data_IF_456826819116
#
_entry.id   IF_456826819116
#
_cell.length_a   1.000
_cell.length_b   1.000
_cell.length_c   1.000
_cell.angle_alpha   90.00
_cell.angle_beta   90.00
_cell.angle_gamma   90.00
#
_symmetry.space_group_name_H-M   'P 1'
#
loop_
_entity.id
_entity.type
_entity.pdbx_description
1 polymer ?
#
# COMPACT_ATOMS: atom_id res chain seq x y z
N UNK A 1 7.12 -11.52 14.56
CA UNK A 1 6.98 -10.63 13.17
C UNK A 1 6.36 -9.18 13.65
N UNK A 2 6.66 -8.38 12.36
CA UNK A 2 6.59 -6.84 12.95
C UNK A 2 4.79 -6.81 12.49
N UNK A 3 4.55 -5.71 13.80
CA UNK A 3 3.00 -5.57 13.11
C UNK A 3 3.17 -4.36 13.17
N UNK A 4 1.40 -3.50 12.88
CA UNK A 4 1.40 -1.98 12.77
C UNK A 4 1.74 -1.08 13.65
N UNK A 5 1.56 -1.21 14.68
CA UNK A 5 2.21 -0.92 16.04
C UNK A 5 3.61 -0.18 16.47
N UNK A 6 4.08 -1.58 15.77
CA UNK A 6 6.19 -1.70 15.70
C UNK A 6 6.14 -0.63 14.96
N UNK A 7 5.47 -0.54 13.77
CA UNK A 7 5.74 0.60 13.04
C UNK A 7 5.62 1.85 13.45
N UNK A 8 4.34 2.08 13.90
CA UNK A 8 3.95 3.34 14.91
C UNK A 8 4.87 4.38 15.97
N UNK A 9 5.32 2.57 16.61
CA UNK A 9 6.48 3.82 17.81
C UNK A 9 7.78 3.21 16.70
N UNK A 10 8.30 2.74 16.02
CA UNK A 10 9.40 3.05 15.10
C UNK A 10 9.45 4.73 14.67
N UNK A 11 8.07 5.37 14.07
CA UNK A 11 7.90 6.26 13.75
C UNK A 11 7.93 7.54 15.09
N UNK A 12 7.42 6.97 16.44
CA UNK A 12 7.23 8.32 17.50
C UNK A 12 8.99 8.37 17.85
N UNK A 13 9.84 6.97 17.62
CA UNK A 13 11.45 7.39 18.07
C UNK A 13 12.05 7.82 16.83
N UNK A 14 11.58 8.43 15.81
CA UNK A 14 12.03 9.13 14.46
C UNK A 14 12.98 8.05 13.61
N UNK A 15 12.35 6.88 13.93
CA UNK A 15 13.40 5.88 13.05
C UNK A 15 12.80 5.55 11.79
N UNK A 16 13.56 5.49 10.75
CA UNK A 16 13.03 5.19 9.46
C UNK A 16 12.95 3.22 9.66
N UNK A 17 12.20 3.03 8.93
CA UNK A 17 12.00 1.89 8.30
C UNK A 17 11.63 1.35 6.51
N UNK A 18 12.24 0.57 6.40
CA UNK A 18 12.32 0.06 4.94
C UNK A 18 11.17 -0.46 4.17
N UNK A 19 10.17 -0.68 2.66
CA UNK A 19 9.52 -1.22 2.80
C UNK A 19 10.16 -1.73 1.02
N UNK A 20 10.04 -3.40 0.67
CA UNK A 20 10.60 -3.86 -0.42
C UNK A 20 9.67 -4.56 -1.14
N UNK A 21 9.24 -4.13 -2.40
CA UNK A 21 8.44 -5.13 -3.31
C UNK A 21 9.28 -6.76 -3.21
N UNK A 22 8.52 -7.48 -3.18
CA UNK A 22 8.49 -9.04 -3.43
C UNK A 22 7.49 -9.49 -3.84
N UNK A 23 7.93 -10.83 -4.97
CA UNK A 23 6.77 -12.04 -5.63
C UNK A 23 6.85 -13.18 -5.53
N UNK A 24 7.65 -13.84 -5.58
CA UNK A 24 8.34 -15.02 -4.83
C UNK A 24 8.92 -15.42 -2.95
N UNK A 25 8.76 -16.76 -3.02
CA UNK A 25 9.44 -16.84 -1.78
C UNK A 25 11.14 -16.56 -1.75
N UNK A 26 11.72 -16.67 -2.64
CA UNK A 26 13.11 -17.10 -2.19
C UNK A 26 14.02 -15.32 -1.92
N UNK A 27 13.42 -14.71 -2.89
CA UNK A 27 13.90 -12.76 -2.10
C UNK A 27 12.91 -12.67 -1.49
N UNK A 28 11.76 -13.00 -1.40
CA UNK A 28 11.11 -12.70 0.64
C UNK A 28 11.96 -13.10 1.99
N UNK A 29 12.27 -14.55 1.84
CA UNK A 29 13.67 -15.14 2.70
C UNK A 29 14.72 -13.74 3.21
N UNK A 30 15.28 -13.97 1.79
CA UNK A 30 16.31 -13.17 2.12
C UNK A 30 16.10 -11.53 2.21
N UNK A 31 14.85 -10.80 2.19
CA UNK A 31 15.23 -9.54 2.75
C UNK A 31 14.25 -9.69 4.29
N UNK A 32 13.67 -11.11 4.66
CA UNK A 32 13.24 -11.29 5.97
C UNK A 32 14.34 -11.52 6.74
N UNK A 33 15.24 -12.35 6.22
CA UNK A 33 16.52 -12.40 6.68
C UNK A 33 17.62 -11.12 6.76
N UNK A 34 17.36 -10.37 5.84
CA UNK A 34 17.93 -8.97 6.19
C UNK A 34 17.18 -7.89 7.04
N UNK A 35 16.24 -8.57 7.76
CA UNK A 35 15.69 -7.54 8.91
C UNK A 35 14.62 -6.46 7.83
N UNK A 36 14.22 -6.77 6.67
CA UNK A 36 13.07 -5.55 5.95
C UNK A 36 12.05 -5.68 6.50
N UNK A 37 11.19 -4.77 7.31
CA UNK A 37 10.29 -5.00 8.48
C UNK A 37 9.21 -5.09 7.40
N UNK A 38 8.92 -4.77 6.45
CA UNK A 38 7.46 -4.41 5.60
C UNK A 38 7.81 -5.33 3.93
N UNK A 39 7.00 -6.06 3.66
CA UNK A 39 7.19 -6.59 2.46
C UNK A 39 5.80 -6.36 1.22
N UNK A 40 5.83 -5.71 0.48
CA UNK A 40 4.78 -5.47 -0.10
C UNK A 40 4.81 -6.53 -1.31
N UNK A 41 3.27 -7.47 -1.61
CA UNK A 41 3.05 -8.18 -3.61
C UNK A 41 2.58 -7.07 -4.10
N UNK A 42 2.93 -6.24 -4.85
CA UNK A 42 2.91 -5.36 -5.50
C UNK A 42 2.21 -5.87 -6.99
N UNK A 43 1.24 -4.84 -7.52
CA UNK A 43 0.17 -5.21 -8.61
C UNK A 43 1.34 -4.69 -10.01
N UNK A 44 2.45 -4.04 -9.41
CA UNK A 44 3.50 -3.90 -10.07
C UNK A 44 4.25 -5.85 -10.42
N UNK A 45 4.05 -6.47 -10.06
CA UNK A 45 4.06 -7.45 -10.61
C UNK A 45 3.48 -7.64 -12.15
N UNK A 46 2.38 -7.23 -12.51
CA UNK A 46 2.04 -7.06 -13.65
C UNK A 46 3.45 -7.04 -14.57
N UNK A 47 4.07 -5.60 -14.57
CA UNK A 47 5.15 -5.32 -15.64
C UNK A 47 6.64 -6.06 -15.33
N UNK A 48 6.87 -6.50 -14.17
CA UNK A 48 8.00 -6.75 -13.44
C UNK A 48 7.96 -8.28 -13.03
N UNK A 49 6.91 -9.30 -13.18
CA UNK A 49 7.01 -10.60 -13.33
C UNK A 49 6.06 -11.20 -14.39
N UNK A 50 5.09 -10.95 -14.98
CA UNK A 50 4.33 -11.22 -16.02
C UNK A 50 4.72 -10.82 -17.11
N UNK A 51 5.31 -9.91 -17.14
CA UNK A 51 5.67 -9.26 -18.77
C UNK A 51 5.00 -8.50 -19.35
N UNK A 52 3.60 -7.47 -18.26
CA UNK A 52 2.51 -6.87 -18.71
C UNK A 52 3.13 -5.38 -18.88
N UNK A 53 2.90 -4.44 -19.74
CA UNK A 53 2.86 -3.46 -20.30
C UNK A 53 2.37 -2.00 -19.02
N UNK A 54 1.60 -2.41 -18.47
CA UNK A 54 1.13 -1.76 -17.28
C UNK A 54 0.62 -2.85 -15.60
N UNK A 55 -0.23 -2.34 -14.95
CA UNK A 55 -0.46 -2.76 -14.18
C UNK A 55 -2.05 -3.53 -14.13
N UNK A 56 -2.84 -2.87 -14.79
CA UNK A 56 -4.43 -2.56 -15.51
C UNK A 56 -4.90 -4.08 -15.19
N UNK A 57 -4.24 -5.46 -16.41
CA UNK A 57 -4.54 -6.35 -16.39
C UNK A 57 -4.40 -7.69 -15.08
N UNK A 58 -3.66 -7.20 -13.92
CA UNK A 58 -3.31 -8.12 -13.12
C UNK A 58 -4.58 -7.92 -12.56
N UNK A 59 -4.93 -9.40 -12.18
CA UNK A 59 -6.44 -9.85 -11.38
C UNK A 59 -5.64 -10.33 -9.69
N UNK A 60 -6.86 -10.47 -8.72
CA UNK A 60 -6.98 -10.89 -7.80
C UNK A 60 -6.23 -12.39 -7.83
N UNK A 61 -6.48 -13.08 -8.47
CA UNK A 61 -6.50 -14.51 -8.76
C UNK A 61 -4.97 -14.83 -9.02
N UNK A 62 -4.29 -13.97 -9.83
CA UNK A 62 -2.71 -13.43 -10.17
C UNK A 62 -2.09 -13.19 -9.13
N UNK A 63 -2.53 -12.21 -8.16
CA UNK A 63 -1.35 -12.23 -7.28
C UNK A 63 -1.98 -12.60 -5.69
N UNK A 64 -2.98 -13.47 -5.61
CA UNK A 64 -3.16 -14.31 -4.39
C UNK A 64 -1.61 -15.61 -4.36
N UNK A 65 -1.61 -16.53 -5.38
CA UNK A 65 -0.50 -16.83 -5.27
C UNK A 65 0.47 -16.67 -4.87
N UNK A 66 1.26 -15.15 -5.83
CA UNK A 66 1.97 -14.63 -5.25
C UNK A 66 2.05 -14.03 -3.79
N UNK A 67 1.20 -13.52 -3.22
CA UNK A 67 1.08 -13.11 -1.56
C UNK A 67 1.25 -14.14 -0.74
N UNK A 68 0.51 -15.49 -1.34
CA UNK A 68 0.66 -16.55 -0.33
C UNK A 68 2.09 -17.40 -0.21
N UNK A 69 3.15 -17.23 -1.87
CA UNK A 69 4.18 -17.75 -1.50
C UNK A 69 5.40 -16.76 -0.39
N UNK A 70 5.13 -14.86 -0.47
CA UNK A 70 5.87 -14.37 0.10
C UNK A 70 5.00 -14.44 1.48
N UNK A 71 3.92 -14.89 1.93
CA UNK A 71 3.23 -14.78 3.04
C UNK A 71 3.98 -15.87 4.34
N UNK A 72 4.08 -16.91 3.22
CA UNK A 72 4.89 -18.39 4.01
C UNK A 72 6.15 -18.56 4.28
N UNK A 73 6.88 -17.54 3.33
CA UNK A 73 8.57 -17.52 3.66
C UNK A 73 9.03 -16.85 4.53
N UNK A 74 7.96 -15.51 4.73
CA UNK A 74 8.69 -14.58 5.82
C UNK A 74 8.40 -15.36 7.41
N UNK A 75 9.30 -14.67 8.25
CA UNK A 75 9.29 -15.09 10.00
C UNK A 75 8.79 -13.71 10.52
N UNK A 76 9.65 -12.47 10.10
CA UNK A 76 9.18 -11.23 10.78
C UNK A 76 9.10 -10.05 9.81
N UNK A 77 8.95 -10.37 8.57
CA UNK A 77 8.41 -9.41 7.88
C UNK A 77 6.74 -9.06 7.87
N UNK A 78 6.06 -7.95 8.24
CA UNK A 78 4.64 -7.48 7.71
C UNK A 78 4.57 -7.56 6.55
N UNK A 79 3.50 -8.59 5.55
CA UNK A 79 3.32 -8.31 4.53
C UNK A 79 2.26 -7.80 4.11
N UNK A 80 2.25 -6.42 2.91
CA UNK A 80 1.10 -6.25 2.60
C UNK A 80 1.20 -6.58 1.34
N UNK A 81 -0.06 -6.41 1.13
CA UNK A 81 -0.81 -7.10 -0.95
C UNK A 81 -1.67 -5.74 -1.21
N UNK A 82 -1.12 -5.72 -2.76
CA UNK A 82 -2.14 -4.76 -3.22
C UNK A 82 -3.55 -5.40 -3.48
N UNK A 83 -4.09 -3.77 -3.55
CA UNK A 83 -5.94 -4.64 -3.87
C UNK A 83 -5.46 -4.38 -5.80
N UNK A 84 -5.74 -4.92 -6.83
CA UNK A 84 -5.30 -4.51 -8.17
C UNK A 84 -6.49 -3.67 -8.47
N UNK A 85 -6.53 -3.28 -10.21
CA UNK A 85 -7.32 -2.14 -10.12
C UNK A 85 -8.72 -3.36 -10.29
N UNK A 86 -10.11 -2.99 -10.53
CA UNK A 86 -10.72 -3.34 -10.40
C UNK A 86 -11.89 -4.24 -9.52
N UNK A 87 -10.79 -4.32 -7.97
CA UNK A 87 -11.09 -5.35 -7.18
C UNK A 87 -11.56 -4.35 -6.04
N UNK A 88 -11.76 -3.13 -5.98
CA UNK A 88 -12.21 -2.09 -4.64
C UNK A 88 -12.86 -0.81 -4.96
N UNK A 89 -12.66 -0.31 -6.56
CA UNK A 89 -13.27 0.98 -7.00
C UNK A 89 -15.20 0.92 -6.88
N UNK A 90 -15.94 -0.28 -7.49
CA UNK A 90 -17.05 -0.03 -6.86
C UNK A 90 -17.47 0.02 -5.40
N UNK A 91 -16.82 0.08 -4.43
CA UNK A 91 -17.40 1.13 -3.16
C UNK A 91 -16.73 -0.13 -1.81
N UNK A 92 -16.73 0.06 -1.04
CA UNK A 92 -16.61 -0.18 0.52
C UNK A 92 -16.66 -1.87 0.28
N UNK A 93 -17.76 -2.41 -0.16
CA UNK A 93 -18.30 -3.80 0.38
C UNK A 93 -17.19 -4.66 -0.56
N UNK A 94 -16.93 -4.10 -2.19
CA UNK A 94 -16.32 -5.13 -3.04
C UNK A 94 -14.67 -4.82 -2.35
N UNK A 95 -14.24 -3.88 -2.01
CA UNK A 95 -12.82 -3.58 -1.26
C UNK A 95 -12.68 -4.71 -0.10
N UNK A 96 -13.51 -4.80 0.77
CA UNK A 96 -13.71 -5.40 1.85
C UNK A 96 -13.73 -7.24 1.65
N UNK A 97 -14.21 -7.85 0.68
CA UNK A 97 -14.96 -8.86 -0.30
C UNK A 97 -13.49 -9.03 -0.49
N UNK A 98 -12.64 -8.59 -1.06
CA UNK A 98 -11.28 -8.46 -2.24
C UNK A 98 -10.52 -8.89 -1.14
N UNK A 99 -10.35 -7.99 -0.05
CA UNK A 99 -9.26 -7.97 0.97
C UNK A 99 -9.49 -9.36 1.88
N UNK A 100 -10.43 -9.90 1.87
CA UNK A 100 -10.91 -11.12 2.85
C UNK A 100 -10.11 -12.04 2.14
N UNK A 101 -10.46 -12.00 0.91
CA UNK A 101 -9.46 -13.16 -0.28
C UNK A 101 -8.04 -13.26 0.09
N UNK A 102 -7.74 -12.02 0.34
CA UNK A 102 -5.89 -11.76 0.74
C UNK A 102 -5.50 -12.65 1.43
N UNK A 103 -6.47 -12.24 3.26
CA UNK A 103 -6.06 -12.41 4.56
C UNK A 103 -6.30 -14.11 4.58
N UNK A 104 -7.09 -14.76 4.06
CA UNK A 104 -7.87 -15.82 4.39
C UNK A 104 -7.15 -16.76 3.37
N UNK A 105 -6.76 -16.83 1.67
CA UNK A 105 -6.70 -17.43 0.94
C UNK A 105 -4.47 -17.58 0.75
N UNK A 106 -4.41 -16.20 0.96
CA UNK A 106 -2.73 -16.07 1.10
C UNK A 106 -2.36 -15.22 2.34
N UNK A 107 -3.02 -15.25 3.22
CA UNK A 107 -2.38 -15.11 4.49
C UNK A 107 -1.35 -13.76 4.56
N UNK A 108 -1.99 -12.58 3.86
CA UNK A 108 -1.69 -10.93 3.93
C UNK A 108 -1.83 -10.27 5.48
N UNK A 109 -0.88 -9.85 6.08
CA UNK A 109 -1.54 -9.03 7.41
C UNK A 109 -2.15 -7.84 7.02
N UNK A 110 -1.82 -7.30 5.73
CA UNK A 110 -2.14 -5.41 5.77
C UNK A 110 -2.74 -5.70 3.66
N UNK A 111 -3.60 -5.02 3.74
CA UNK A 111 -3.75 -4.60 2.19
C UNK A 111 -3.24 -2.99 2.15
N UNK A 112 -3.22 -2.39 0.58
CA UNK A 112 -2.96 -1.68 -0.14
C UNK A 112 -3.52 -1.55 -1.22
N UNK A 113 -4.16 0.14 -1.43
CA UNK A 113 -4.86 0.36 -2.33
C UNK A 113 -4.69 1.86 -2.96
N UNK A 114 -4.93 2.17 -4.42
CA UNK A 114 -4.47 3.40 -4.75
C UNK A 114 -5.39 4.61 -4.67
N UNK A 115 -5.33 5.64 -4.29
CA UNK A 115 -6.10 7.04 -4.26
C UNK A 115 -6.89 7.08 -2.76
N UNK A 116 -7.59 8.07 -3.38
CA UNK A 116 -8.13 8.86 -2.18
C UNK A 116 -10.08 7.72 -1.74
N UNK A 117 -9.86 6.52 -1.65
CA UNK A 117 -10.98 5.92 -1.21
C UNK A 117 -11.28 5.57 0.26
N UNK A 118 -11.53 6.90 0.93
CA UNK A 118 -11.69 7.37 2.31
C UNK A 118 -12.73 6.09 2.93
N UNK A 119 -13.75 5.53 2.49
CA UNK A 119 -14.75 4.84 3.00
C UNK A 119 -14.79 3.65 2.64
N UNK A 120 -14.02 3.15 1.77
CA UNK A 120 -13.04 1.73 1.47
C UNK A 120 -12.45 1.72 2.76
N UNK A 121 -11.38 2.43 2.76
CA UNK A 121 -10.30 2.34 3.59
C UNK A 121 -10.85 2.60 5.48
N UNK A 122 -11.64 3.26 5.70
CA UNK A 122 -12.59 3.47 6.99
C UNK A 122 -13.46 1.91 7.32
N UNK A 123 -13.97 1.27 6.09
CA UNK A 123 -14.92 -0.20 6.11
C UNK A 123 -13.90 -1.16 6.33
N UNK A 124 -12.84 -1.04 6.11
CA UNK A 124 -11.29 -2.12 6.20
C UNK A 124 -10.95 -2.06 7.41
N UNK A 125 -10.78 -1.20 7.76
CA UNK A 125 -10.07 -0.74 9.25
C UNK A 125 -10.96 -1.00 10.32
N UNK A 126 -12.44 -0.45 10.21
CA UNK A 126 -12.71 -1.09 11.18
C UNK A 126 -13.94 -2.23 11.38
N UNK A 127 -13.29 -2.99 9.99
CA UNK A 127 -13.61 -4.88 10.23
C UNK A 127 -12.29 -5.46 10.45
N UNK A 128 -11.00 -4.45 10.88
CA UNK A 128 -9.80 -5.40 10.98
C UNK A 128 -9.10 -5.36 10.49
N UNK A 129 -8.71 -5.23 9.30
CA UNK A 129 -8.01 -5.08 8.43
C UNK A 129 -7.29 -3.67 7.72
N UNK A 130 -6.15 -4.28 8.53
CA UNK A 130 -4.52 -2.29 8.43
C UNK A 130 -4.24 -2.67 7.06
N UNK A 131 -4.73 -1.41 6.85
CA UNK A 131 -4.58 -0.72 5.67
C UNK A 131 -3.65 0.06 4.90
N UNK A 132 -2.86 0.28 4.09
CA UNK A 132 -1.68 1.29 3.46
C UNK A 132 -2.91 1.91 2.46
N UNK A 133 -2.57 3.74 2.13
CA UNK A 133 -2.94 4.37 1.22
C UNK A 133 -1.79 4.32 0.42
N UNK A 134 -2.36 4.83 -0.86
CA UNK A 134 -1.43 4.99 -2.15
C UNK A 134 -1.98 6.47 -2.66
N UNK A 135 -1.27 7.91 -2.99
CA UNK A 135 -1.31 9.22 -3.64
C UNK A 135 -0.34 9.15 -4.54
N UNK A 136 -0.50 10.39 -5.28
CA UNK A 136 0.31 10.84 -5.80
C UNK A 136 0.08 9.82 -7.45
N UNK A 137 1.61 9.76 -8.11
CA UNK A 137 1.11 8.68 -8.97
C UNK A 137 0.56 7.33 -8.80
N UNK A 138 -0.42 6.96 -9.20
CA UNK A 138 -1.47 5.80 -9.03
C UNK A 138 -1.51 5.16 -10.58
N UNK A 139 -0.15 4.02 -10.40
CA UNK A 139 -0.34 3.73 -11.73
C UNK A 139 -1.35 3.03 -12.20
N UNK A 140 -2.49 2.48 -11.63
CA UNK A 140 -3.85 2.15 -12.02
C UNK A 140 -4.57 2.73 -12.72
N UNK A 141 -4.52 4.46 -12.17
CA UNK A 141 -5.05 5.28 -12.99
C UNK A 141 -4.18 6.19 -14.22
N UNK A 142 -3.58 5.19 -14.98
CA UNK A 142 -2.32 5.84 -15.75
C UNK A 142 -3.39 6.22 -17.12
N UNK A 143 -4.06 5.88 -16.89
CA UNK A 143 -4.46 5.92 -18.71
C UNK A 143 -5.36 7.31 -18.59
N UNK A 144 -6.35 7.31 -17.16
CA UNK A 144 -6.46 8.72 -16.94
C UNK A 144 -5.28 10.12 -16.70
N UNK A 145 -4.53 9.74 -15.99
CA UNK A 145 -3.08 10.60 -15.92
C UNK A 145 -2.49 10.88 -16.86
N UNK A 146 -2.41 10.66 -18.21
CA UNK A 146 -1.81 10.69 -19.43
C UNK A 146 -0.59 9.85 -19.14
N UNK A 147 0.16 8.69 -18.48
CA UNK A 147 1.19 8.32 -18.00
C UNK A 147 2.00 8.93 -16.77
N UNK A 148 2.94 8.52 -16.47
CA UNK A 148 4.10 8.67 -15.81
C UNK A 148 4.48 9.96 -15.39
N UNK A 149 3.60 10.82 -14.59
CA UNK A 149 3.91 12.24 -14.35
C UNK A 149 4.19 12.61 -13.16
N UNK A 150 4.71 13.62 -12.56
CA UNK A 150 4.98 14.08 -11.65
C UNK A 150 3.70 14.57 -10.87
N UNK A 151 3.28 14.21 -9.31
CA UNK A 151 1.87 14.84 -9.15
C UNK A 151 2.11 15.37 -8.27
N UNK A 152 1.14 16.91 -7.60
CA UNK A 152 0.84 17.65 -7.08
C UNK A 152 1.77 18.90 -7.74
N UNK A 153 2.35 19.35 -8.54
CA UNK A 153 2.48 21.02 -9.33
C UNK A 153 2.08 21.69 -9.51
N UNK A 154 0.36 21.03 -10.00
CA UNK A 154 -0.76 21.70 -9.92
C UNK A 154 -1.64 22.21 -9.38
N UNK A 155 -2.06 20.90 -8.02
CA UNK A 155 -2.51 21.01 -7.29
C UNK A 155 -1.94 20.26 -6.14
N UNK A 156 -1.19 20.98 -5.16
CA UNK A 156 -1.08 20.28 -4.30
C UNK A 156 -1.52 19.71 -3.07
N UNK A 157 -2.69 21.27 -2.64
CA UNK A 157 -3.59 20.97 -2.05
C UNK A 157 -4.41 19.87 -1.86
N UNK A 158 -4.66 19.05 -3.05
CA UNK A 158 -5.55 18.13 -3.42
C UNK A 158 -5.49 16.96 -2.76
N UNK A 159 -3.40 16.82 -3.01
CA UNK A 159 -2.83 15.86 -2.49
C UNK A 159 -2.77 15.83 -0.94
N UNK A 160 -2.74 17.12 -0.53
CA UNK A 160 -3.24 17.02 1.25
C UNK A 160 -4.00 16.69 1.30
N UNK A 161 -5.17 17.17 0.91
CA UNK A 161 -6.41 16.44 1.55
C UNK A 161 -7.15 15.44 1.26
N UNK A 162 -6.23 14.69 0.20
CA UNK A 162 -6.08 13.24 -0.07
C UNK A 162 -5.59 12.44 1.16
N UNK A 163 -4.76 12.90 1.72
CA UNK A 163 -3.44 12.43 2.37
C UNK A 163 -4.35 12.21 4.19
N UNK A 164 -4.57 13.42 4.15
CA UNK A 164 -5.83 13.80 5.59
C UNK A 164 -6.51 12.90 5.57
N UNK A 165 -7.29 12.62 4.91
CA UNK A 165 -8.79 11.78 4.53
C UNK A 165 -8.27 10.27 4.23
N UNK A 166 -7.37 9.98 4.21
CA UNK A 166 -6.95 8.51 4.36
C UNK A 166 -6.36 8.14 5.63
N UNK A 167 -5.41 8.94 6.59
CA UNK A 167 -5.19 9.31 7.42
C UNK A 167 -6.38 8.79 8.54
N UNK A 168 -7.56 10.06 8.53
CA UNK A 168 -8.74 10.14 9.15
C UNK A 168 -9.30 8.92 9.39
N UNK A 169 -9.33 8.18 8.13
CA UNK A 169 -10.19 6.74 7.69
C UNK A 169 -9.38 5.94 8.28
N UNK A 170 -8.46 6.10 8.96
CA UNK A 170 -7.41 4.96 10.04
C UNK A 170 -6.39 4.57 9.15
N UNK A 171 -5.78 4.44 8.03
CA UNK A 171 -4.74 4.41 7.01
C UNK A 171 -3.64 4.00 7.77
N UNK A 172 -2.67 2.92 8.33
CA UNK A 172 -1.31 3.36 8.95
C UNK A 172 -0.33 3.79 8.22
N UNK A 173 -0.50 3.72 7.03
CA UNK A 173 0.71 4.27 6.30
C UNK A 173 0.38 4.54 4.96
N UNK A 174 1.13 5.62 4.19
CA UNK A 174 0.91 6.33 2.74
C UNK A 174 1.72 6.48 2.05
N UNK A 175 1.78 5.52 0.81
CA UNK A 175 2.50 5.56 -0.16
C UNK A 175 2.57 7.27 -0.70
N UNK A 176 3.26 7.68 -1.26
CA UNK A 176 3.53 9.01 -1.78
C UNK A 176 4.49 8.58 -3.21
N UNK A 177 3.58 8.68 -4.45
CA UNK A 177 4.84 8.22 -5.05
C UNK A 177 4.77 9.14 -6.44
N UNK A 178 6.20 9.42 -6.71
CA UNK A 178 5.77 11.06 -7.98
C UNK A 178 5.64 12.03 -7.20
N UNK A 179 5.61 12.91 -6.10
CA UNK A 179 5.18 13.75 -5.67
C UNK A 179 6.19 14.56 -5.21
N UNK A 180 6.10 15.91 -5.53
CA UNK A 180 7.60 17.00 -5.54
C UNK A 180 8.07 16.49 -3.91
N UNK A 181 9.64 16.98 -3.67
CA UNK A 181 10.08 16.81 -2.17
C UNK A 181 9.24 17.80 -1.18
N UNK A 182 8.66 19.47 -1.53
CA UNK A 182 8.75 19.92 -0.71
C UNK A 182 7.57 19.54 -0.39
N UNK A 183 6.34 19.24 -1.13
CA UNK A 183 5.01 18.37 -0.46
C UNK A 183 5.09 17.57 0.18
N UNK A 184 6.27 16.28 -0.45
CA UNK A 184 6.39 15.54 0.50
C UNK A 184 6.97 15.60 1.75
N UNK A 185 7.69 16.72 1.95
CA UNK A 185 8.59 17.42 3.52
C UNK A 185 7.19 17.89 3.95
N UNK A 186 6.47 18.78 3.25
CA UNK A 186 5.00 19.19 4.17
C UNK A 186 4.33 18.12 5.28
N UNK A 187 3.85 17.21 4.13
CA UNK A 187 3.16 16.19 5.30
C UNK A 187 3.73 15.47 6.04
N UNK A 188 5.01 15.85 6.00
CA UNK A 188 6.00 14.94 6.83
C UNK A 188 5.91 15.49 8.18
N UNK A 189 5.85 16.76 8.17
CA UNK A 189 6.37 17.86 9.21
C UNK A 189 4.37 18.00 9.87
N UNK A 190 3.22 18.25 9.03
CA UNK A 190 1.92 18.33 9.51
C UNK A 190 2.01 17.30 10.31
N UNK A 191 1.81 15.43 10.06
CA UNK A 191 2.11 14.48 10.53
C UNK A 191 3.04 14.52 12.58
N UNK A 192 3.74 15.42 12.20
CA UNK A 192 4.33 15.65 13.38
C UNK A 192 3.64 16.39 14.45
N UNK A 193 3.11 17.39 13.88
CA UNK A 193 2.07 18.50 14.77
C UNK A 193 0.92 17.44 15.20
N UNK A 194 0.37 16.51 14.55
CA UNK A 194 -1.14 16.18 14.89
C UNK A 194 -0.83 15.52 16.24
N UNK A 195 0.15 15.27 16.86
CA UNK A 195 0.20 14.35 18.21
C UNK A 195 0.08 15.27 19.49
N UNK A 196 -2.03 15.29 19.35
CA UNK A 196 -2.14 15.66 20.94
C UNK A 196 -3.04 14.42 21.73
#
# INVERSE_FOLDING_TARGET
MTTIKDLADLKKRGQKWAMLTSYEMMTAEIFDEAGIPVLLVGDSAGNNFFGEKNTIPVTVDELLPLTRAVARSVKQALVVADLPFGSYESGPDLALATSIRFFKEAGAHAVKLEGAHADSIKKLVSSGIPVMGHIGLTPQSVHQLGGFRVQGRENPEALIEAAKAIEAAGAFAIVLEMVTEDLAADRKSTRLNSSH
#
